data_IF_790514292346
#
_entry.id   IF_790514292346
#
_cell.length_a   1.000
_cell.length_b   1.000
_cell.length_c   1.000
_cell.angle_alpha   90.00
_cell.angle_beta   90.00
_cell.angle_gamma   90.00
#
_symmetry.space_group_name_H-M   'P 1'
#
loop_
_entity.id
_entity.type
_entity.pdbx_description
1 polymer ?
#
# COMPACT_ATOMS: atom_id res chain seq x y z
N UNK A 1 4.72 7.95 -11.65
CA UNK A 1 4.89 6.69 -12.04
C UNK A 1 6.07 6.36 -11.06
N UNK A 2 7.31 7.07 -11.04
CA UNK A 2 8.47 6.08 -10.79
C UNK A 2 8.66 6.55 -8.79
N UNK A 3 7.78 7.22 -8.25
CA UNK A 3 7.90 7.35 -6.96
C UNK A 3 6.90 6.35 -6.30
N UNK A 4 5.80 5.59 -6.68
CA UNK A 4 5.18 4.60 -6.35
C UNK A 4 6.11 3.07 -6.59
N UNK A 5 6.33 3.14 -8.02
CA UNK A 5 7.61 1.97 -8.11
C UNK A 5 8.77 1.88 -6.96
N UNK A 6 9.45 3.19 -6.34
CA UNK A 6 10.19 2.95 -5.93
C UNK A 6 9.63 2.77 -4.56
N UNK A 7 8.44 3.12 -3.89
CA UNK A 7 8.18 3.15 -2.60
C UNK A 7 7.70 1.54 -2.05
N UNK A 8 7.36 0.80 -3.59
CA UNK A 8 6.76 -0.68 -3.72
C UNK A 8 8.46 -1.33 -3.36
N UNK A 9 9.08 -1.02 -4.21
CA UNK A 9 10.43 -1.46 -4.04
C UNK A 9 11.08 -1.58 -2.40
N UNK A 10 11.12 -0.26 -1.96
CA UNK A 10 11.60 0.20 -1.16
C UNK A 10 10.65 -0.41 0.41
N UNK A 11 9.55 -0.84 0.16
CA UNK A 11 8.92 -1.57 1.46
C UNK A 11 9.08 -2.95 1.49
N UNK A 12 9.01 -3.68 -0.29
CA UNK A 12 9.13 -5.14 -0.01
C UNK A 12 10.46 -5.64 -0.88
N UNK A 13 11.29 -5.18 -1.23
CA UNK A 13 12.37 -5.98 -1.64
C UNK A 13 13.82 -4.96 -0.80
N UNK A 14 13.39 -3.66 -0.01
CA UNK A 14 15.12 -3.29 0.07
C UNK A 14 15.26 -3.54 1.68
N UNK A 15 16.75 -4.02 1.75
CA UNK A 15 16.79 -4.94 2.90
C UNK A 15 17.13 -3.43 4.06
N UNK A 16 16.87 -4.06 5.59
CA UNK A 16 16.87 -2.51 6.54
C UNK A 16 18.22 -2.91 7.37
N UNK A 17 18.92 -2.25 7.44
CA UNK A 17 20.22 -2.74 8.56
C UNK A 17 19.98 -2.64 9.87
N UNK A 18 19.02 -1.91 10.66
CA UNK A 18 18.39 -1.75 11.56
C UNK A 18 17.43 -2.85 12.16
N UNK A 19 16.79 -3.02 10.91
CA UNK A 19 16.07 -4.72 10.91
C UNK A 19 16.49 -6.00 10.91
N UNK A 20 17.69 -5.95 11.05
CA UNK A 20 18.46 -7.66 10.60
C UNK A 20 18.42 -8.02 9.15
N UNK A 21 18.46 -7.22 8.27
CA UNK A 21 18.41 -7.02 6.70
C UNK A 21 17.15 -7.43 6.50
N UNK A 22 15.93 -7.45 6.90
CA UNK A 22 14.35 -7.82 7.00
C UNK A 22 13.92 -6.76 6.04
N UNK A 23 12.89 -6.49 5.46
CA UNK A 23 12.27 -5.74 4.34
C UNK A 23 11.51 -4.84 5.53
N UNK A 24 11.09 -3.63 5.29
CA UNK A 24 9.82 -2.62 6.09
C UNK A 24 8.89 -3.31 6.18
N UNK A 25 8.18 -4.11 5.88
CA UNK A 25 7.03 -4.66 4.85
C UNK A 25 6.99 -6.33 6.07
N UNK A 26 8.50 -7.01 5.88
CA UNK A 26 8.32 -8.55 6.54
C UNK A 26 8.35 -7.93 8.11
N UNK A 27 9.14 -6.67 8.34
CA UNK A 27 8.81 -6.56 9.52
C UNK A 27 7.84 -6.49 10.67
N UNK A 28 7.13 -5.65 9.81
CA UNK A 28 5.46 -5.07 10.65
C UNK A 28 4.69 -6.23 10.33
N UNK A 29 4.82 -6.83 9.37
CA UNK A 29 3.80 -8.11 9.00
C UNK A 29 4.33 -9.26 10.80
N UNK A 30 5.40 -9.41 10.56
CA UNK A 30 5.99 -10.14 12.17
C UNK A 30 5.65 -9.72 13.44
N UNK A 31 5.73 -8.50 13.69
CA UNK A 31 5.57 -7.25 15.34
C UNK A 31 3.95 -7.13 15.29
N UNK A 32 3.75 -6.61 13.92
CA UNK A 32 2.77 -6.38 13.73
C UNK A 32 1.49 -6.61 12.88
N UNK A 33 1.07 -7.75 12.82
CA UNK A 33 0.12 -8.73 12.09
C UNK A 33 -1.25 -7.85 11.71
N UNK A 34 -1.71 -6.92 12.61
CA UNK A 34 -3.01 -6.52 13.19
C UNK A 34 -2.82 -4.70 12.82
N UNK A 35 -1.48 -4.13 12.12
CA UNK A 35 -1.07 -3.03 11.70
C UNK A 35 -2.02 -2.57 10.67
N UNK A 36 -2.80 -3.15 9.76
CA UNK A 36 -4.00 -3.34 9.00
C UNK A 36 -4.59 -2.57 9.56
N UNK A 37 -5.16 -3.16 10.72
CA UNK A 37 -6.31 -2.71 10.59
C UNK A 37 -6.88 -1.47 11.56
N UNK A 38 -5.77 -0.63 11.99
CA UNK A 38 -5.34 0.86 11.95
C UNK A 38 -5.74 1.67 10.25
N UNK A 39 -5.70 1.05 9.62
CA UNK A 39 -5.88 1.63 7.92
C UNK A 39 -7.54 2.14 8.06
N UNK A 40 -7.97 2.80 9.04
CA UNK A 40 -9.10 3.02 9.20
C UNK A 40 -9.46 4.17 7.62
N UNK A 41 -10.24 3.75 7.16
CA UNK A 41 -10.69 4.63 5.50
C UNK A 41 -10.31 3.99 4.66
N UNK A 42 -10.16 3.00 3.86
CA UNK A 42 -10.71 2.66 2.57
C UNK A 42 -12.39 2.53 2.95
N UNK A 43 -12.86 3.59 2.75
CA UNK A 43 -14.06 3.53 3.09
C UNK A 43 -14.63 2.66 1.74
N UNK A 44 -15.55 1.90 1.96
CA UNK A 44 -15.66 0.80 0.63
C UNK A 44 -16.36 2.00 -0.55
N UNK A 45 -16.12 2.21 -1.52
CA UNK A 45 -16.61 2.86 -2.44
C UNK A 45 -17.43 1.51 -3.18
N UNK A 46 -18.50 2.16 -2.48
CA UNK A 46 -19.77 1.88 -2.96
C UNK A 46 -19.75 2.15 -4.23
N UNK A 47 -19.40 1.82 -5.65
CA UNK A 47 -19.52 2.06 -6.80
C UNK A 47 -21.29 2.53 -6.72
N UNK A 48 -21.43 3.81 -6.66
CA UNK A 48 -23.06 3.95 -7.21
C UNK A 48 -22.43 4.52 -8.99
N UNK A 49 -23.62 3.31 -9.21
CA UNK A 49 -23.77 3.39 -11.09
C UNK A 49 -24.11 5.38 -11.57
N UNK A 50 -23.15 6.00 -11.33
CA UNK A 50 -23.00 6.73 -12.67
C UNK A 50 -22.07 6.81 -13.39
N UNK A 51 -22.67 6.43 -14.45
CA UNK A 51 -21.67 6.35 -16.06
C UNK A 51 -21.24 7.61 -15.88
N UNK A 52 -19.81 7.68 -15.97
CA UNK A 52 -19.37 8.97 -16.06
C UNK A 52 -19.06 8.75 -17.43
N UNK A 53 -19.60 9.16 -18.70
CA UNK A 53 -19.97 9.39 -19.81
C UNK A 53 -18.71 10.81 -20.12
N UNK A 54 -17.57 10.17 -20.14
CA UNK A 54 -16.02 10.73 -20.84
C UNK A 54 -17.29 10.89 -22.51
N UNK A 55 -17.47 12.19 -22.69
CA UNK A 55 -17.36 12.25 -24.18
C UNK A 55 -15.95 12.47 -24.82
N UNK A 56 -15.57 11.64 -25.28
CA UNK A 56 -14.56 10.95 -26.28
C UNK A 56 -15.13 11.29 -27.61
N UNK A 57 -15.17 12.54 -28.54
CA UNK A 57 -15.38 12.40 -30.24
C UNK A 57 -14.52 11.31 -30.91
#
# INVERSE_FOLDING_TARGET
QKLADWLVFYNTQRPHHRLGQRTPLQFLLQHQPECQRWWTHTGTYQGTEKEDKITAA
#
